data_IF_806854216367
#
_entry.id   IF_806854216367
#
_cell.length_a   1.000
_cell.length_b   1.000
_cell.length_c   1.000
_cell.angle_alpha   90.00
_cell.angle_beta   90.00
_cell.angle_gamma   90.00
#
_symmetry.space_group_name_H-M   'P 1'
#
loop_
_entity.id
_entity.type
_entity.pdbx_description
1 polymer ?
#
# COMPACT_ATOMS: atom_id res chain seq x y z
N UNK A 1 -25.98 27.88 1.46
CA UNK A 1 -26.48 27.93 2.58
C UNK A 1 -26.09 27.66 3.43
N UNK A 2 -25.78 28.49 4.79
CA UNK A 2 -25.55 28.26 6.12
C UNK A 2 -27.07 28.12 6.77
N UNK A 3 -26.95 26.50 6.93
CA UNK A 3 -28.02 26.38 7.87
C UNK A 3 -27.65 26.49 9.49
N UNK A 4 -28.55 27.53 9.59
CA UNK A 4 -28.27 27.93 11.58
C UNK A 4 -28.47 26.69 12.55
N UNK A 5 -27.81 26.70 13.35
CA UNK A 5 -28.63 25.39 14.39
C UNK A 5 -29.82 25.55 14.71
N UNK A 6 -30.70 27.05 14.63
CA UNK A 6 -32.09 27.23 15.36
C UNK A 6 -32.96 26.72 13.87
N UNK A 7 -32.27 26.78 12.75
CA UNK A 7 -33.17 26.42 11.52
C UNK A 7 -33.32 25.32 11.86
N UNK A 8 -32.39 24.56 12.03
CA UNK A 8 -31.91 23.10 11.98
C UNK A 8 -32.98 22.25 12.79
N UNK A 9 -32.82 23.22 14.03
CA UNK A 9 -34.14 22.59 15.51
C UNK A 9 -35.04 22.85 14.89
N UNK A 10 -35.81 23.99 14.39
CA UNK A 10 -37.01 24.10 14.17
C UNK A 10 -37.34 23.33 12.84
N UNK A 11 -36.90 22.85 11.87
CA UNK A 11 -36.99 22.39 10.64
C UNK A 11 -37.33 20.80 11.70
N UNK A 12 -36.22 20.31 12.01
CA UNK A 12 -36.77 18.59 12.65
C UNK A 12 -37.63 18.38 13.73
N UNK A 13 -37.26 19.35 14.61
CA UNK A 13 -38.72 19.72 15.36
C UNK A 13 -40.40 19.62 14.76
N UNK A 14 -40.19 20.32 13.45
CA UNK A 14 -41.69 20.29 13.07
C UNK A 14 -41.92 18.93 12.19
N UNK A 15 -40.61 18.29 11.55
CA UNK A 15 -40.70 17.33 10.86
C UNK A 15 -41.68 16.35 11.91
N UNK A 16 -40.50 15.95 12.93
CA UNK A 16 -41.13 15.42 13.95
C UNK A 16 -42.51 15.85 14.89
N UNK A 17 -42.99 16.42 14.48
CA UNK A 17 -44.42 17.06 15.02
C UNK A 17 -44.05 17.12 16.50
N UNK A 18 -43.14 17.88 16.81
CA UNK A 18 -42.60 17.86 18.63
C UNK A 18 -43.05 19.28 19.08
N UNK A 19 -43.98 19.29 20.25
CA UNK A 19 -43.83 21.06 20.58
C UNK A 19 -42.79 21.45 21.62
N UNK A 20 -42.40 22.44 21.76
CA UNK A 20 -41.34 23.30 22.29
C UNK A 20 -41.47 22.84 23.84
N UNK A 21 -43.01 22.64 24.46
CA UNK A 21 -43.08 22.55 25.96
C UNK A 21 -43.18 20.60 25.90
N UNK A 22 -42.83 19.90 24.92
CA UNK A 22 -42.76 18.35 24.71
C UNK A 22 -41.01 18.26 24.52
N UNK A 23 -40.28 19.04 23.96
CA UNK A 23 -39.07 18.91 24.06
C UNK A 23 -38.54 19.42 25.29
N UNK A 24 -38.90 20.43 25.92
CA UNK A 24 -38.37 21.05 27.12
C UNK A 24 -38.32 19.96 27.99
N UNK A 25 -39.52 19.05 28.11
CA UNK A 25 -39.83 17.77 28.72
C UNK A 25 -38.83 16.63 28.78
N UNK A 26 -38.80 16.11 27.03
CA UNK A 26 -37.88 15.71 27.28
C UNK A 26 -36.17 15.60 26.83
N UNK A 27 -35.54 17.34 27.41
CA UNK A 27 -34.18 17.23 26.77
C UNK A 27 -34.07 18.04 28.06
N UNK A 28 -34.59 18.24 29.26
CA UNK A 28 -34.74 19.22 30.67
C UNK A 28 -34.07 20.08 30.54
N UNK A 29 -34.60 21.16 29.15
CA UNK A 29 -34.49 22.75 29.09
C UNK A 29 -35.36 23.32 29.33
N UNK A 30 -35.23 24.24 29.91
CA UNK A 30 -36.25 25.36 29.68
C UNK A 30 -37.24 25.76 28.52
N UNK A 31 -38.62 25.71 28.02
CA UNK A 31 -38.97 26.34 26.79
C UNK A 31 -38.35 27.51 26.44
N UNK A 32 -38.32 28.42 27.36
CA UNK A 32 -37.53 30.24 27.16
C UNK A 32 -36.09 29.48 26.26
N UNK A 33 -35.44 28.96 27.02
CA UNK A 33 -34.39 28.83 26.53
C UNK A 33 -33.96 28.26 24.89
N UNK A 34 -34.95 26.79 24.95
CA UNK A 34 -35.15 26.36 23.56
C UNK A 34 -35.73 26.69 22.36
N UNK A 35 -36.71 27.87 23.04
CA UNK A 35 -37.32 28.79 21.85
C UNK A 35 -36.37 30.28 21.63
N UNK A 36 -35.73 30.25 22.31
CA UNK A 36 -34.58 31.36 22.26
C UNK A 36 -33.17 30.79 21.58
N UNK A 37 -33.20 29.40 20.89
CA UNK A 37 -32.27 28.86 19.92
C UNK A 37 -32.77 28.75 18.72
N UNK A 38 -33.89 28.14 19.17
CA UNK A 38 -34.45 28.40 17.84
C UNK A 38 -34.77 29.87 16.69
N UNK A 39 -35.14 31.31 17.48
CA UNK A 39 -35.20 32.09 17.08
C UNK A 39 -33.37 32.64 16.92
N UNK A 40 -32.37 32.47 17.32
CA UNK A 40 -31.25 32.65 16.88
C UNK A 40 -30.79 33.82 17.88
N UNK A 41 -32.04 33.91 19.11
CA UNK A 41 -31.42 35.15 20.51
C UNK A 41 -30.61 34.72 21.05
N UNK A 42 -30.02 33.28 21.22
CA UNK A 42 -29.11 33.45 22.15
C UNK A 42 -28.05 32.93 21.41
N UNK A 43 -26.99 33.54 22.57
CA UNK A 43 -25.25 32.32 22.39
C UNK A 43 -25.26 31.17 21.95
N UNK A 44 -24.96 30.45 20.62
CA UNK A 44 -24.99 29.12 20.98
C UNK A 44 -24.89 28.05 21.73
N UNK A 45 -25.80 26.94 21.91
CA UNK A 45 -25.87 26.26 23.15
C UNK A 45 -24.42 25.36 23.39
N UNK A 46 -23.92 25.10 24.76
CA UNK A 46 -22.46 24.38 24.18
C UNK A 46 -23.21 23.07 23.51
N UNK A 47 -22.00 22.17 22.81
CA UNK A 47 -22.16 21.26 21.66
C UNK A 47 -22.57 19.76 22.34
N UNK A 48 -22.15 19.89 23.81
CA UNK A 48 -23.15 18.80 24.45
C UNK A 48 -24.31 18.70 24.98
N UNK A 49 -24.80 20.41 25.05
CA UNK A 49 -26.22 20.32 25.37
C UNK A 49 -27.08 20.24 24.08
N UNK A 50 -26.42 20.70 23.06
CA UNK A 50 -26.91 20.68 21.18
C UNK A 50 -27.15 18.72 20.88
N UNK A 51 -25.74 18.31 21.33
CA UNK A 51 -26.43 16.71 21.27
C UNK A 51 -27.17 15.86 21.93
N UNK A 52 -27.97 16.51 22.89
CA UNK A 52 -28.58 16.11 23.98
C UNK A 52 -30.03 16.64 23.47
N UNK A 53 -30.34 17.56 22.40
CA UNK A 53 -31.52 17.85 22.16
C UNK A 53 -31.79 17.32 21.16
N UNK A 54 -30.50 17.18 19.92
CA UNK A 54 -30.44 16.50 18.87
C UNK A 54 -30.87 15.11 18.85
N UNK A 55 -30.14 14.52 19.77
CA UNK A 55 -30.19 12.81 20.05
C UNK A 55 -32.41 12.88 20.32
N UNK A 56 -32.88 13.43 20.82
CA UNK A 56 -34.58 13.64 21.35
C UNK A 56 -35.70 13.16 20.28
N UNK A 57 -34.87 14.47 19.03
CA UNK A 57 -35.33 14.33 17.78
C UNK A 57 -34.72 14.13 16.93
N UNK A 58 -34.14 12.84 17.17
CA UNK A 58 -32.91 12.01 16.39
C UNK A 58 -32.31 12.72 14.68
N UNK A 59 -31.58 14.33 15.25
CA UNK A 59 -31.37 15.04 14.66
C UNK A 59 -30.23 14.19 14.19
N UNK A 60 -29.57 13.67 12.66
CA UNK A 60 -28.36 13.02 12.35
C UNK A 60 -27.53 14.12 12.93
N UNK A 61 -26.25 12.42 13.65
CA UNK A 61 -24.86 13.54 14.21
C UNK A 61 -24.26 14.64 13.07
N UNK A 62 -24.60 13.51 11.74
CA UNK A 62 -23.41 14.87 10.88
C UNK A 62 -24.19 15.97 10.53
N UNK A 63 -25.94 16.65 10.39
CA UNK A 63 -25.71 17.64 10.52
C UNK A 63 -25.81 18.57 11.83
N UNK A 64 -25.73 17.57 12.75
CA UNK A 64 -25.32 18.79 14.31
C UNK A 64 -23.94 19.14 14.07
N UNK A 65 -22.68 18.21 13.51
CA UNK A 65 -21.73 18.55 13.40
C UNK A 65 -21.33 19.64 12.44
N UNK A 66 -22.23 19.76 10.98
CA UNK A 66 -21.98 20.27 10.27
C UNK A 66 -22.72 21.88 10.68
N UNK A 67 -23.42 22.06 10.79
CA UNK A 67 -23.95 23.63 11.71
C UNK A 67 -23.42 24.02 12.86
N UNK A 68 -22.31 23.24 13.50
CA UNK A 68 -21.68 23.92 14.52
C UNK A 68 -20.01 24.16 13.68
N UNK A 69 -20.02 23.48 12.95
CA UNK A 69 -18.82 23.95 12.02
C UNK A 69 -18.58 25.15 11.50
N UNK A 70 -19.80 25.63 10.98
CA UNK A 70 -19.85 26.83 10.14
C UNK A 70 -20.04 28.07 10.76
N UNK A 71 -19.78 27.75 12.44
CA UNK A 71 -20.43 28.99 13.15
C UNK A 71 -19.70 29.02 14.38
N UNK A 72 -18.67 27.86 14.63
CA UNK A 72 -17.39 28.19 15.45
C UNK A 72 -16.07 27.95 15.09
N UNK A 73 -15.27 29.23 16.16
CA UNK A 73 -13.98 29.54 15.81
C UNK A 73 -13.38 29.17 16.61
N UNK A 74 -13.96 28.31 17.78
CA UNK A 74 -13.04 27.90 19.01
C UNK A 74 -12.51 26.64 18.69
N UNK A 75 -11.44 26.80 19.04
CA UNK A 75 -10.06 25.57 18.52
C UNK A 75 -10.61 24.56 19.56
N UNK A 76 -11.16 24.67 20.76
CA UNK A 76 -11.75 23.61 21.64
C UNK A 76 -12.88 22.63 21.03
N UNK A 77 -13.88 23.45 20.87
CA UNK A 77 -14.67 23.07 19.93
C UNK A 77 -14.63 22.16 18.51
N UNK A 78 -13.57 22.82 17.76
CA UNK A 78 -13.35 22.47 16.11
C UNK A 78 -12.73 20.91 17.03
N UNK A 79 -11.91 20.60 17.88
CA UNK A 79 -11.08 19.68 18.44
C UNK A 79 -12.12 18.67 18.62
N UNK A 80 -13.22 18.78 19.46
CA UNK A 80 -13.86 17.98 20.06
C UNK A 80 -15.05 17.42 18.37
N UNK A 81 -15.64 18.32 17.61
CA UNK A 81 -15.91 18.11 16.32
C UNK A 81 -14.68 17.28 15.58
N UNK A 82 -14.00 17.49 15.58
CA UNK A 82 -12.72 16.19 14.96
C UNK A 82 -13.23 14.88 15.66
N UNK A 83 -12.93 14.93 16.40
CA UNK A 83 -13.34 13.35 17.60
C UNK A 83 -14.51 12.65 17.39
N UNK A 84 -15.71 13.89 17.15
CA UNK A 84 -16.69 13.46 16.65
C UNK A 84 -16.89 12.74 15.62
N UNK A 85 -16.55 13.33 14.44
CA UNK A 85 -16.48 12.90 13.12
C UNK A 85 -15.36 11.40 12.81
N UNK A 86 -14.70 11.24 13.36
CA UNK A 86 -13.62 10.33 13.40
C UNK A 86 -14.39 9.26 13.95
N UNK A 87 -15.40 9.35 15.03
CA UNK A 87 -16.14 8.47 15.65
C UNK A 87 -17.53 7.87 14.79
N UNK A 88 -17.67 8.94 13.75
CA UNK A 88 -18.68 8.54 12.98
C UNK A 88 -18.47 7.71 11.24
N UNK A 89 -16.58 7.50 11.66
CA UNK A 89 -16.26 7.06 10.35
C UNK A 89 -16.38 8.02 9.13
N UNK A 90 -17.01 8.76 9.70
CA UNK A 90 -16.83 10.40 8.30
C UNK A 90 -15.75 10.81 7.23
N UNK A 91 -15.16 10.23 6.52
CA UNK A 91 -14.18 11.07 6.04
C UNK A 91 -14.78 12.56 5.40
N UNK A 92 -15.67 12.44 4.96
CA UNK A 92 -15.89 14.11 4.82
C UNK A 92 -16.40 15.19 5.75
N UNK A 93 -16.42 14.39 6.89
CA UNK A 93 -15.78 15.14 8.19
C UNK A 93 -15.16 15.64 8.85
N UNK A 94 -14.48 14.36 8.38
CA UNK A 94 -12.75 14.26 9.28
C UNK A 94 -12.13 15.63 8.17
N UNK A 95 -12.55 15.18 7.35
CA UNK A 95 -11.78 16.41 6.44
C UNK A 95 -11.98 17.20 6.25
N UNK A 96 -13.35 18.40 6.46
CA UNK A 96 -13.83 19.47 6.65
C UNK A 96 -13.97 20.00 7.94
N UNK A 97 -13.57 19.42 9.36
CA UNK A 97 -13.65 19.70 10.35
C UNK A 97 -12.23 20.32 10.81
N UNK A 98 -11.23 19.00 10.07
CA UNK A 98 -9.22 18.97 10.30
C UNK A 98 -8.81 20.81 9.37
N UNK A 99 -9.31 20.55 8.35
CA UNK A 99 -9.27 21.87 7.83
C UNK A 99 -10.03 22.99 8.02
N UNK A 100 -11.24 23.25 8.94
CA UNK A 100 -11.24 24.57 9.52
C UNK A 100 -10.46 24.61 11.04
N UNK A 101 -10.28 23.29 11.39
CA UNK A 101 -9.59 23.17 12.96
C UNK A 101 -8.37 24.41 12.41
N UNK A 102 -7.30 24.22 11.04
CA UNK A 102 -6.29 24.58 10.47
C UNK A 102 -6.47 26.15 10.08
N UNK A 103 -7.37 26.28 9.51
CA UNK A 103 -7.74 27.95 9.14
C UNK A 103 -8.41 28.50 10.16
N UNK A 104 -8.27 28.48 11.56
CA UNK A 104 -9.07 29.13 12.27
C UNK A 104 -8.03 30.24 12.87
N UNK A 105 -8.29 31.56 12.81
CA UNK A 105 -7.07 32.38 13.69
C UNK A 105 -6.84 32.52 14.88
N UNK A 106 -7.80 31.73 15.82
CA UNK A 106 -7.46 31.74 16.76
C UNK A 106 -6.95 30.08 17.60
N UNK A 107 -6.50 29.79 16.44
CA UNK A 107 -5.08 28.74 17.02
C UNK A 107 -4.29 28.65 16.45
N UNK A 108 -2.51 28.77 16.89
CA UNK A 108 -1.33 28.93 16.47
C UNK A 108 -1.06 27.79 15.09
N UNK A 109 -1.09 28.32 14.54
CA UNK A 109 -0.92 27.14 13.22
C UNK A 109 0.05 26.31 12.97
N UNK A 110 1.49 26.29 13.98
CA UNK A 110 2.14 24.76 14.29
C UNK A 110 1.12 24.24 15.92
N UNK A 111 0.71 24.64 16.76
CA UNK A 111 -0.34 24.00 17.33
C UNK A 111 -1.40 23.52 16.96
N UNK A 112 -1.93 23.79 15.69
CA UNK A 112 -3.25 23.08 15.01
C UNK A 112 -2.74 21.84 14.37
N UNK A 113 -0.84 21.97 13.80
CA UNK A 113 -0.57 20.63 12.83
C UNK A 113 0.02 19.90 13.78
N UNK A 114 0.27 20.08 15.29
CA UNK A 114 1.05 19.00 15.83
C UNK A 114 -0.17 18.49 16.21
N UNK A 115 -1.35 19.19 17.02
CA UNK A 115 -2.50 18.35 17.41
C UNK A 115 -3.11 17.60 16.47
N UNK A 116 -3.22 17.91 14.58
CA UNK A 116 -3.49 17.44 13.45
C UNK A 116 -3.23 15.88 13.10
N UNK A 117 -1.64 15.89 13.38
CA UNK A 117 -0.37 14.95 13.25
C UNK A 117 -0.92 13.97 14.62
N UNK A 118 -0.59 14.55 15.31
CA UNK A 118 -1.00 13.35 16.70
C UNK A 118 -2.24 12.72 16.53
N UNK A 119 -3.42 13.51 16.28
CA UNK A 119 -5.27 12.43 16.02
C UNK A 119 -4.62 11.69 15.02
N UNK A 120 -4.07 12.19 13.81
CA UNK A 120 -3.73 11.44 12.75
C UNK A 120 -2.99 10.01 13.01
N UNK A 121 -2.17 10.14 13.80
CA UNK A 121 -1.26 8.60 14.55
C UNK A 121 -1.81 7.91 15.72
N UNK A 122 -3.08 8.33 16.48
CA UNK A 122 -3.81 7.50 17.25
C UNK A 122 -4.97 7.86 16.56
N UNK A 123 -5.51 7.56 15.57
CA UNK A 123 -7.08 7.24 14.64
C UNK A 123 -6.82 5.54 14.28
N UNK A 124 -7.60 5.01 14.90
CA UNK A 124 -7.85 3.64 14.75
C UNK A 124 -8.42 3.45 12.89
N UNK A 125 -9.26 4.08 12.18
CA UNK A 125 -9.80 3.62 10.62
C UNK A 125 -8.59 4.54 9.93
N UNK A 126 -8.11 3.44 8.74
CA UNK A 126 -7.33 3.86 7.80
C UNK A 126 -7.84 4.63 6.94
N UNK A 127 -9.34 4.79 6.39
CA UNK A 127 -9.56 5.80 5.79
C UNK A 127 -9.54 7.36 6.32
N UNK A 128 -9.83 7.51 7.72
CA UNK A 128 -10.19 8.36 8.51
C UNK A 128 -8.23 9.04 8.20
N UNK A 129 -7.51 8.35 8.83
CA UNK A 129 -5.96 8.04 9.12
C UNK A 129 -5.34 8.79 7.46
N UNK A 130 -6.03 8.28 5.90
CA UNK A 130 -5.43 9.09 4.93
C UNK A 130 -6.54 10.65 4.59
N UNK A 131 -7.57 10.78 5.29
CA UNK A 131 -8.25 12.13 5.26
C UNK A 131 -7.85 13.13 6.07
N UNK A 132 -6.82 12.69 7.26
CA UNK A 132 -6.75 13.85 8.19
C UNK A 132 -4.82 14.14 7.24
N UNK A 133 -4.18 13.47 7.16
CA UNK A 133 -3.14 13.37 5.86
C UNK A 133 -2.99 14.30 4.78
N UNK A 134 -4.29 14.18 4.18
CA UNK A 134 -3.98 14.64 3.03
C UNK A 134 -4.71 16.44 3.53
N UNK A 135 -5.74 16.40 4.42
CA UNK A 135 -5.73 17.71 4.53
C UNK A 135 -4.44 18.75 5.43
N UNK A 136 -3.50 17.94 6.25
CA UNK A 136 -2.39 17.91 6.54
C UNK A 136 -1.29 19.18 5.58
N UNK A 137 -1.15 17.64 4.35
CA UNK A 137 -0.20 18.05 3.28
C UNK A 137 -1.13 19.13 2.23
N UNK A 138 -2.26 18.96 1.92
CA UNK A 138 -2.40 20.42 1.11
C UNK A 138 -2.13 21.55 2.23
N UNK A 139 -2.69 21.55 3.56
CA UNK A 139 -2.60 23.09 4.01
C UNK A 139 -1.14 23.33 3.73
N UNK A 140 -0.15 22.17 4.45
CA UNK A 140 1.08 22.90 4.57
C UNK A 140 1.96 23.14 3.41
N UNK A 141 1.35 22.40 2.50
CA UNK A 141 1.87 22.60 0.71
C UNK A 141 1.85 24.05 0.82
N UNK A 142 0.46 24.12 0.56
CA UNK A 142 0.18 25.91 0.45
C UNK A 142 0.69 27.06 0.35
N UNK A 143 1.12 26.69 2.27
CA UNK A 143 1.71 27.65 3.50
C UNK A 143 3.51 27.50 3.10
N UNK A 144 4.10 26.89 2.39
CA UNK A 144 4.98 26.25 2.39
C UNK A 144 6.09 25.89 3.88
N UNK A 145 4.95 24.67 4.51
CA UNK A 145 5.75 24.65 5.65
C UNK A 145 6.74 23.12 5.79
N UNK A 146 7.38 23.01 5.53
CA UNK A 146 8.40 21.44 4.36
C UNK A 146 8.49 20.69 5.78
N UNK A 147 8.49 21.00 7.32
CA UNK A 147 8.47 19.89 8.14
C UNK A 147 7.27 18.47 8.30
N UNK A 148 6.13 19.52 8.42
CA UNK A 148 4.83 19.18 8.54
C UNK A 148 4.16 18.39 7.11
N UNK A 149 4.77 19.30 5.98
CA UNK A 149 4.62 18.47 4.96
C UNK A 149 4.98 17.51 4.26
N UNK A 150 6.82 16.66 4.98
CA UNK A 150 7.58 15.97 4.67
C UNK A 150 7.27 14.84 5.26
N UNK A 151 6.28 15.12 6.70
CA UNK A 151 6.26 14.27 8.13
C UNK A 151 4.68 13.57 7.27
N UNK A 152 3.84 14.58 6.83
CA UNK A 152 2.37 13.73 6.57
C UNK A 152 2.54 13.29 5.03
N UNK A 153 3.62 13.71 3.89
CA UNK A 153 4.16 12.53 2.70
C UNK A 153 4.38 11.56 3.18
N UNK A 154 4.90 11.25 4.52
CA UNK A 154 5.80 9.91 4.91
C UNK A 154 5.16 9.28 5.31
N UNK A 155 4.20 9.18 6.29
CA UNK A 155 3.04 8.60 7.01
C UNK A 155 2.17 8.42 6.12
N UNK A 156 1.77 9.28 4.56
CA UNK A 156 0.82 8.42 3.78
C UNK A 156 1.55 7.78 3.11
N UNK A 157 2.89 7.56 2.76
CA UNK A 157 3.41 6.65 2.23
C UNK A 157 3.35 5.45 2.91
N UNK A 158 3.74 5.60 4.34
CA UNK A 158 3.77 4.27 5.32
C UNK A 158 2.74 3.65 5.16
N UNK A 159 1.35 4.68 5.24
CA UNK A 159 -0.34 3.77 5.03
C UNK A 159 -0.71 2.96 4.06
N UNK A 160 -0.30 3.83 2.97
CA UNK A 160 -0.52 3.25 1.72
C UNK A 160 0.42 2.08 0.54
N UNK A 161 1.59 2.16 1.60
CA UNK A 161 2.54 1.26 0.32
C UNK A 161 2.48 -0.53 0.87
N UNK A 162 1.96 -1.11 1.26
CA UNK A 162 1.32 -2.18 1.16
C UNK A 162 0.15 -2.22 0.37
N UNK A 163 -0.74 -1.67 0.10
CA UNK A 163 -1.93 -1.83 -0.94
C UNK A 163 -1.89 -1.77 -1.96
N UNK A 164 -1.39 -3.14 -2.53
CA UNK A 164 -0.81 -3.83 -3.41
C UNK A 164 -1.94 -3.73 -4.77
N UNK A 165 -2.62 -2.99 -4.23
CA UNK A 165 -3.98 -2.62 -5.37
C UNK A 165 -3.22 -1.12 -6.49
N UNK A 166 -2.77 -0.74 -5.64
CA UNK A 166 -2.34 0.85 -6.38
C UNK A 166 -1.17 1.04 -6.33
N UNK A 167 -0.07 -0.20 -6.00
CA UNK A 167 1.66 -0.24 -5.35
C UNK A 167 2.43 0.65 -6.27
N UNK A 168 2.23 0.38 -8.19
CA UNK A 168 3.19 1.45 -8.79
C UNK A 168 2.40 3.61 -8.19
N UNK A 169 1.29 3.05 -8.14
CA UNK A 169 0.66 4.48 -7.67
C UNK A 169 1.18 5.23 -6.91
N UNK A 170 1.44 4.45 -5.93
CA UNK A 170 1.63 4.64 -4.50
C UNK A 170 3.38 5.32 -4.27
N UNK A 171 4.13 3.87 -5.04
CA UNK A 171 5.54 4.37 -5.42
C UNK A 171 5.73 6.26 -6.12
N UNK A 172 4.87 6.17 -6.98
CA UNK A 172 5.23 7.26 -7.53
C UNK A 172 4.64 8.42 -7.18
N UNK A 173 4.06 8.23 -6.16
CA UNK A 173 3.55 9.00 -5.05
C UNK A 173 4.27 9.75 -3.93
N UNK A 174 4.88 8.36 -3.38
CA UNK A 174 5.90 8.31 -2.55
C UNK A 174 7.11 9.21 -2.81
N UNK A 175 7.44 9.50 -4.28
CA UNK A 175 8.44 10.21 -4.71
C UNK A 175 8.89 11.61 -4.66
N UNK A 176 7.78 12.14 -4.39
CA UNK A 176 7.16 13.61 -4.16
C UNK A 176 8.68 13.61 -2.75
N UNK A 177 8.26 12.94 -1.57
CA UNK A 177 9.11 12.82 -0.24
C UNK A 177 10.47 12.89 -0.42
N UNK A 178 11.01 12.79 -1.66
CA UNK A 178 12.42 13.08 -1.65
C UNK A 178 12.85 14.27 -1.71
N UNK A 179 11.84 15.03 -2.34
CA UNK A 179 12.44 16.76 -2.56
C UNK A 179 12.28 17.13 -1.13
N UNK A 180 11.57 16.60 0.06
CA UNK A 180 11.73 17.26 1.63
C UNK A 180 12.18 16.36 2.37
N UNK A 181 12.65 15.18 1.82
CA UNK A 181 13.08 13.94 2.49
C UNK A 181 14.49 14.53 4.21
N UNK A 182 15.46 15.85 3.92
CA UNK A 182 15.76 16.67 4.65
C UNK A 182 14.75 16.78 5.72
N UNK A 183 13.96 17.11 5.89
CA UNK A 183 13.12 17.45 6.77
C UNK A 183 12.67 16.61 7.78
N UNK A 184 13.17 15.39 7.54
CA UNK A 184 12.79 14.68 8.31
C UNK A 184 13.76 14.10 9.00
N UNK A 185 12.78 13.32 10.77
CA UNK A 185 13.75 12.97 11.64
C UNK A 185 15.08 11.98 10.56
N UNK A 186 16.11 11.53 11.18
CA UNK A 186 17.63 10.41 10.74
C UNK A 186 16.53 9.16 10.91
N UNK A 187 16.08 8.72 11.72
CA UNK A 187 14.87 7.26 11.59
C UNK A 187 13.65 7.22 10.52
N UNK A 188 13.13 8.46 10.49
CA UNK A 188 12.22 8.27 9.47
C UNK A 188 12.70 8.24 8.13
N UNK A 189 13.81 9.11 7.63
CA UNK A 189 14.37 9.06 6.61
C UNK A 189 15.11 7.97 6.23
N UNK A 190 15.66 7.26 6.73
CA UNK A 190 16.12 6.19 7.09
C UNK A 190 15.35 4.97 6.83
N UNK A 191 14.19 5.22 7.18
CA UNK A 191 13.39 3.99 6.97
C UNK A 191 12.44 4.23 5.86
N UNK A 192 12.34 5.80 5.40
CA UNK A 192 11.58 5.77 4.04
C UNK A 192 12.94 5.49 2.89
N UNK A 193 13.71 5.58 2.89
CA UNK A 193 14.70 5.21 1.87
C UNK A 193 14.98 3.46 1.84
N UNK A 194 14.91 3.13 2.84
CA UNK A 194 14.95 1.49 2.85
C UNK A 194 13.55 1.14 2.33
N UNK A 195 12.64 1.72 2.53
CA UNK A 195 10.85 0.65 2.08
C UNK A 195 11.44 1.75 0.62
N UNK A 196 11.36 2.52 0.13
CA UNK A 196 11.07 3.09 -1.63
C UNK A 196 11.98 1.72 -1.70
N UNK A 197 13.31 1.85 -1.73
CA UNK A 197 14.07 1.44 -2.19
C UNK A 197 13.64 -0.55 -2.30
N UNK A 198 13.30 -0.84 -1.26
CA UNK A 198 12.65 -2.28 -1.69
C UNK A 198 11.48 -1.91 -2.68
N UNK A 199 10.62 -0.93 -2.21
CA UNK A 199 9.46 -0.88 -3.21
C UNK A 199 9.53 -1.10 -5.03
N UNK A 200 10.99 0.59 -5.11
CA UNK A 200 11.29 -0.01 -6.51
C UNK A 200 11.84 -1.30 -6.74
N UNK A 201 12.25 -2.17 -6.05
CA UNK A 201 12.73 -3.62 -6.28
C UNK A 201 11.90 -4.19 -6.90
N UNK A 202 10.65 -4.57 -5.90
CA UNK A 202 9.28 -4.92 -6.33
C UNK A 202 9.18 -4.56 -7.44
N UNK A 203 9.16 -3.68 -8.00
CA UNK A 203 8.41 -2.73 -9.14
C UNK A 203 9.16 -2.97 -10.21
N UNK A 204 10.43 -3.86 -10.24
CA UNK A 204 11.66 -4.05 -11.16
C UNK A 204 12.43 -2.50 -11.41
N UNK A 205 12.32 -1.30 -10.77
CA UNK A 205 12.64 -0.31 -10.66
C UNK A 205 14.30 -0.37 -10.31
N UNK A 206 15.14 -1.05 -10.77
CA UNK A 206 16.10 -1.60 -10.11
C UNK A 206 16.94 -0.44 -9.63
N UNK A 207 17.64 0.44 -10.92
CA UNK A 207 18.08 1.43 -10.73
C UNK A 207 17.85 2.20 -9.39
N UNK A 208 16.79 2.60 -9.31
CA UNK A 208 15.62 3.24 -8.36
C UNK A 208 16.39 2.81 -6.59
N UNK A 209 15.90 1.42 -7.21
CA UNK A 209 16.14 0.41 -5.72
C UNK A 209 17.95 1.05 -5.47
N UNK A 210 18.45 0.53 -6.22
CA UNK A 210 20.41 0.75 -5.78
C UNK A 210 20.01 2.05 -5.06
N UNK A 211 19.73 2.94 -5.98
CA UNK A 211 20.14 4.58 -5.39
C UNK A 211 19.43 5.02 -4.29
N UNK A 212 17.94 4.64 -4.18
CA UNK A 212 17.62 4.38 -2.64
C UNK A 212 17.98 3.19 -1.63
N UNK A 213 18.81 2.55 -1.85
CA UNK A 213 18.96 1.55 -0.95
C UNK A 213 20.18 2.49 -0.72
N UNK A 214 21.55 2.51 -1.24
CA UNK A 214 22.06 3.31 -0.62
C UNK A 214 22.53 4.59 -0.20
N UNK A 215 21.39 5.23 -0.43
CA UNK A 215 21.19 6.31 0.33
C UNK A 215 21.04 6.47 2.14
N UNK A 216 20.01 4.85 2.10
CA UNK A 216 19.63 5.04 3.41
C UNK A 216 20.88 3.95 4.15
N UNK A 217 22.05 2.96 3.25
CA UNK A 217 22.78 2.14 3.78
C UNK A 217 24.02 3.47 4.34
N UNK A 218 23.94 4.51 3.72
CA UNK A 218 25.28 5.97 4.07
C UNK A 218 24.85 6.74 5.07
N UNK A 219 23.53 6.75 5.61
CA UNK A 219 22.71 7.23 6.77
C UNK A 219 22.66 6.54 8.14
N UNK A 220 22.55 5.18 7.48
CA UNK A 220 22.62 4.05 8.79
C UNK A 220 24.34 4.42 9.77
N UNK A 221 25.00 4.10 8.84
CA UNK A 221 26.48 4.50 9.03
C UNK A 221 26.83 2.80 9.30
N UNK A 222 27.49 2.60 10.19
CA UNK A 222 28.34 1.46 10.37
C UNK A 222 27.53 0.26 11.69
N UNK A 223 26.78 0.50 11.44
CA UNK A 223 25.61 -0.45 12.51
C UNK A 223 24.98 -1.51 11.83
N UNK A 224 24.94 -2.78 12.31
CA UNK A 224 24.39 -3.88 11.58
C UNK A 224 22.90 -3.85 12.01
N UNK A 225 21.47 -3.36 11.18
CA UNK A 225 20.73 -3.30 11.47
C UNK A 225 19.77 -4.17 10.14
N UNK A 226 18.10 -4.42 10.60
CA UNK A 226 17.47 -5.48 10.00
C UNK A 226 17.07 -4.51 8.28
N UNK A 227 17.38 -3.12 8.68
CA UNK A 227 17.01 -2.39 7.40
C UNK A 227 18.36 -2.08 6.83
N UNK A 228 19.46 -1.80 7.01
CA UNK A 228 20.94 -2.68 6.03
C UNK A 228 20.63 -3.79 5.48
N UNK A 229 20.17 -4.59 6.22
CA UNK A 229 20.90 -5.99 6.17
C UNK A 229 19.06 -5.95 4.75
N UNK A 230 18.27 -5.61 4.43
CA UNK A 230 17.05 -5.54 3.20
C UNK A 230 17.64 -4.44 2.40
N UNK A 231 18.23 -3.41 2.65
CA UNK A 231 19.13 -2.43 1.27
C UNK A 231 20.11 -3.33 0.71
N UNK A 232 21.32 -4.36 1.68
CA UNK A 232 22.06 -4.84 1.12
C UNK A 232 21.62 -5.90 -0.01
N UNK A 233 20.83 -6.81 0.43
CA UNK A 233 19.95 -7.76 -0.43
C UNK A 233 19.21 -7.26 -0.89
N UNK A 234 18.47 -6.06 -1.30
CA UNK A 234 18.01 -5.49 -2.61
C UNK A 234 18.70 -4.84 -3.13
N UNK A 235 19.88 -4.67 -2.92
CA UNK A 235 20.57 -4.06 -3.83
C UNK A 235 21.70 -4.86 -4.57
N UNK A 236 22.08 -6.16 -4.02
CA UNK A 236 22.69 -7.12 -4.54
C UNK A 236 22.01 -8.48 -5.89
N UNK A 237 20.72 -8.06 -4.86
CA UNK A 237 19.50 -8.80 -6.15
C UNK A 237 19.31 -7.71 -7.71
N UNK A 238 19.37 -6.59 -7.10
CA UNK A 238 19.33 -5.05 -8.24
C UNK A 238 20.04 -5.34 -9.29
N UNK A 239 21.68 -5.32 -8.83
CA UNK A 239 22.90 -5.26 -9.51
C UNK A 239 22.51 -6.49 -10.09
N UNK A 240 22.25 -7.99 -9.68
CA UNK A 240 22.30 -8.51 -10.48
C UNK A 240 21.11 -9.10 -11.58
N UNK A 241 19.86 -8.25 -11.58
CA UNK A 241 19.13 -8.43 -12.26
C UNK A 241 19.96 -7.13 -13.55
N UNK A 242 20.63 -6.32 -13.28
CA UNK A 242 21.10 -5.34 -14.13
C UNK A 242 22.26 -5.31 -14.50
N UNK A 243 22.62 -6.77 -14.41
CA UNK A 243 23.82 -7.61 -15.30
C UNK A 243 25.32 -6.97 -14.75
N UNK A 244 25.19 -6.72 -13.27
CA UNK A 244 26.41 -6.53 -12.78
C UNK A 244 27.10 -7.41 -11.48
N UNK A 245 27.53 -8.50 -12.41
CA UNK A 245 27.32 -9.73 -11.14
C UNK A 245 28.68 -9.78 -9.66
N UNK A 246 30.08 -8.56 -10.59
CA UNK A 246 30.61 -8.16 -9.17
C UNK A 246 30.29 -7.66 -8.58
N UNK A 247 29.13 -6.07 -8.50
CA UNK A 247 28.83 -5.47 -7.56
C UNK A 247 27.72 -6.62 -6.86
N UNK A 248 27.25 -6.92 -7.03
CA UNK A 248 25.85 -8.40 -6.72
C UNK A 248 26.67 -9.13 -5.45
N UNK A 249 27.70 -9.64 -5.87
CA UNK A 249 28.53 -10.43 -4.90
C UNK A 249 29.16 -9.60 -3.83
N UNK A 250 29.60 -8.30 -4.32
CA UNK A 250 30.40 -7.30 -3.04
C UNK A 250 29.02 -7.02 -1.25
N UNK A 251 27.65 -6.65 -2.49
CA UNK A 251 26.69 -6.55 -1.14
C UNK A 251 26.43 -7.66 -0.82
N UNK A 252 26.50 -8.89 -1.56
CA UNK A 252 25.62 -9.96 -0.72
C UNK A 252 27.07 -10.34 -0.04
N UNK A 253 28.24 -10.49 -0.36
CA UNK A 253 29.37 -10.24 0.77
C UNK A 253 29.15 -9.80 2.21
N UNK A 254 28.86 -8.44 2.16
CA UNK A 254 28.61 -7.88 2.86
C UNK A 254 26.39 -8.12 3.92
N UNK A 255 25.92 -8.38 3.08
CA UNK A 255 24.68 -8.99 3.23
C UNK A 255 24.78 -10.35 4.30
N UNK A 256 25.68 -11.27 4.15
CA UNK A 256 26.28 -12.58 4.62
C UNK A 256 26.79 -12.81 6.35
N UNK A 257 27.40 -11.43 6.51
CA UNK A 257 28.20 -11.12 7.19
C UNK A 257 27.04 -10.07 8.62
N UNK A 258 25.64 -10.03 8.15
CA UNK A 258 24.86 -9.30 9.29
C UNK A 258 23.92 -10.73 9.84
N UNK A 259 24.05 -9.65 10.81
CA UNK A 259 23.09 -10.94 12.11
C UNK A 259 22.18 -11.18 11.53
N UNK A 260 21.03 -10.50 10.85
CA UNK A 260 19.80 -10.35 10.05
C UNK A 260 19.69 -11.16 8.71
N UNK A 261 20.66 -11.89 8.38
CA UNK A 261 20.94 -12.37 7.02
C UNK A 261 20.43 -13.84 7.28
N UNK A 262 19.09 -13.91 6.57
CA UNK A 262 18.32 -15.26 6.63
C UNK A 262 18.30 -16.06 4.75
N UNK A 263 17.68 -16.72 4.56
CA UNK A 263 18.13 -17.61 3.08
C UNK A 263 18.04 -16.67 2.26
N UNK A 264 17.66 -15.74 1.98
CA UNK A 264 18.20 -15.18 0.72
C UNK A 264 19.42 -15.06 0.83
N UNK A 265 20.70 -14.85 1.34
CA UNK A 265 22.15 -15.12 0.83
C UNK A 265 21.66 -16.42 -0.36
N UNK A 266 21.46 -17.43 0.93
CA UNK A 266 21.86 -18.74 -0.47
C UNK A 266 21.06 -18.65 -1.35
N UNK A 267 19.96 -17.90 -1.15
CA UNK A 267 19.20 -17.66 -2.36
C UNK A 267 19.73 -17.10 -3.92
N UNK A 268 20.14 -15.79 -3.31
CA UNK A 268 20.98 -14.59 -4.15
C UNK A 268 22.18 -15.18 -4.79
N UNK A 269 23.01 -15.89 -3.63
CA UNK A 269 24.18 -16.54 -4.24
C UNK A 269 24.36 -17.74 -5.45
N UNK A 270 23.25 -18.78 -4.95
CA UNK A 270 22.38 -19.78 -5.91
C UNK A 270 22.16 -18.91 -7.20
N UNK A 271 21.36 -17.95 -7.90
CA UNK A 271 21.86 -16.83 -8.69
C UNK A 271 22.42 -16.35 -9.34
N UNK A 272 23.27 -16.26 -8.67
CA UNK A 272 24.84 -16.14 -9.10
C UNK A 272 25.56 -16.79 -9.75
N UNK A 273 25.61 -18.41 -8.87
CA UNK A 273 26.21 -19.47 -9.72
C UNK A 273 25.72 -19.69 -10.52
N UNK A 274 24.53 -19.84 -11.01
CA UNK A 274 23.03 -20.19 -11.97
C UNK A 274 23.66 -18.86 -13.08
N UNK A 275 23.66 -18.33 -12.92
CA UNK A 275 24.47 -16.76 -13.97
C UNK A 275 25.82 -16.96 -14.50
N UNK A 276 26.43 -17.35 -13.79
CA UNK A 276 27.79 -18.27 -14.32
C UNK A 276 27.99 -19.62 -14.94
N UNK A 277 26.67 -19.78 -15.26
CA UNK A 277 26.99 -21.55 -15.92
C UNK A 277 27.31 -22.56 -14.70
N UNK A 278 27.19 -22.52 -13.34
CA UNK A 278 27.87 -23.32 -12.45
C UNK A 278 26.69 -24.08 -12.18
N UNK A 279 25.56 -24.41 -12.81
CA UNK A 279 24.10 -25.03 -12.69
C UNK A 279 24.25 -26.15 -11.45
N UNK A 280 25.48 -26.85 -11.23
CA UNK A 280 25.53 -27.65 -10.21
C UNK A 280 25.64 -27.39 -8.63
N UNK A 281 26.14 -26.01 -8.58
CA UNK A 281 26.13 -25.64 -7.59
C UNK A 281 24.95 -24.72 -7.13
N UNK A 282 24.38 -24.08 -8.42
CA UNK A 282 22.89 -23.48 -7.84
C UNK A 282 22.07 -24.30 -7.07
N UNK A 283 21.64 -25.52 -7.88
CA UNK A 283 20.81 -26.23 -8.11
C UNK A 283 20.80 -26.68 -6.53
N UNK A 284 22.26 -27.07 -6.23
CA UNK A 284 22.16 -27.78 -4.59
C UNK A 284 21.66 -26.57 -3.45
N UNK A 285 22.44 -25.10 -3.83
CA UNK A 285 22.13 -24.15 -2.91
C UNK A 285 20.56 -23.78 -3.29
N UNK A 286 19.74 -24.03 -4.41
CA UNK A 286 18.33 -23.50 -4.13
C UNK A 286 17.56 -24.74 -3.46
N UNK A 287 17.92 -25.95 -3.77
CA UNK A 287 17.25 -27.09 -2.90
C UNK A 287 17.48 -27.07 -1.65
N UNK A 288 18.27 -26.58 -0.92
CA UNK A 288 18.34 -25.87 0.56
C UNK A 288 17.71 -24.81 1.28
N UNK A 289 17.80 -24.24 0.36
CA UNK A 289 16.51 -23.10 0.11
C UNK A 289 15.21 -23.42 0.47
N UNK A 290 14.74 -24.29 -0.62
CA UNK A 290 13.64 -24.57 -0.56
C UNK A 290 13.24 -25.57 0.18
N UNK A 291 14.34 -26.15 1.66
CA UNK A 291 13.72 -26.70 2.71
C UNK A 291 13.12 -25.55 3.54
N UNK A 292 14.63 -24.77 3.80
CA UNK A 292 14.49 -23.57 4.50
C UNK A 292 13.33 -22.68 4.98
N UNK A 293 13.26 -22.45 3.47
CA UNK A 293 12.25 -21.22 3.45
C UNK A 293 10.69 -21.61 3.83
N UNK A 294 10.31 -20.40 4.50
CA UNK A 294 8.38 -20.32 5.03
C UNK A 294 7.62 -20.54 3.74
N UNK A 295 6.66 -21.30 3.73
CA UNK A 295 5.82 -21.58 2.38
C UNK A 295 5.40 -20.22 1.50
N UNK A 296 5.45 -18.70 2.22
CA UNK A 296 5.21 -17.77 1.09
C UNK A 296 6.01 -17.90 0.34
N UNK A 297 7.45 -18.06 0.89
CA UNK A 297 8.80 -17.68 -0.70
C UNK A 297 9.24 -18.81 -1.24
N UNK A 298 8.71 -20.37 -1.28
CA UNK A 298 8.92 -21.55 -1.78
C UNK A 298 8.96 -21.15 -3.40
N UNK A 299 7.48 -20.59 -3.55
CA UNK A 299 7.02 -20.71 -5.39
C UNK A 299 8.30 -19.90 -6.03
N UNK A 300 8.66 -18.97 -5.41
CA UNK A 300 10.16 -17.58 -5.95
C UNK A 300 11.31 -18.68 -5.98
N UNK A 301 11.25 -19.34 -4.83
CA UNK A 301 12.91 -20.06 -4.92
C UNK A 301 12.44 -21.83 -6.31
N UNK A 302 11.28 -22.13 -6.08
CA UNK A 302 10.74 -23.29 -7.03
C UNK A 302 10.79 -22.57 -8.58
N UNK A 303 10.13 -21.45 -8.71
CA UNK A 303 10.32 -20.90 -9.89
C UNK A 303 11.96 -20.40 -10.89
N UNK A 304 12.57 -19.99 -9.75
CA UNK A 304 14.27 -19.51 -10.47
C UNK A 304 14.87 -21.29 -10.53
N UNK A 305 14.81 -22.11 -9.50
CA UNK A 305 15.32 -23.76 -9.34
C UNK A 305 14.46 -24.10 -11.21
N UNK A 306 13.37 -23.81 -11.80
CA UNK A 306 12.69 -24.45 -13.01
C UNK A 306 13.70 -23.88 -13.97
N UNK A 307 14.07 -22.40 -14.33
CA UNK A 307 15.31 -21.73 -14.73
C UNK A 307 16.20 -22.31 -14.60
N UNK A 308 16.95 -22.57 -13.53
CA UNK A 308 18.31 -23.79 -13.84
C UNK A 308 18.07 -24.73 -14.43
N UNK A 309 16.87 -25.84 -14.17
CA UNK A 309 16.70 -26.99 -14.68
C UNK A 309 16.96 -26.66 -16.31
N UNK A 310 15.63 -25.83 -16.62
CA UNK A 310 15.62 -25.45 -18.15
C UNK A 310 17.18 -25.29 -18.60
N UNK A 311 17.69 -24.24 -18.32
CA UNK A 311 19.22 -24.12 -18.51
C UNK A 311 20.32 -24.90 -18.59
N UNK A 312 20.56 -25.81 -17.87
CA UNK A 312 20.86 -27.44 -17.86
C UNK A 312 20.29 -28.26 -18.08
N UNK A 313 19.51 -28.28 -18.80
CA UNK A 313 18.89 -29.32 -19.99
C UNK A 313 18.07 -30.78 -19.19
N UNK A 314 17.65 -30.47 -17.32
CA UNK A 314 17.92 -31.63 -16.49
C UNK A 314 15.67 -31.61 -16.74
N UNK A 315 15.44 -32.39 -18.05
CA UNK A 315 14.30 -32.60 -18.07
C UNK A 315 13.84 -33.06 -16.94
N UNK A 316 14.22 -34.16 -16.14
CA UNK A 316 13.63 -35.22 -15.28
C UNK A 316 13.25 -34.42 -14.30
N UNK A 317 14.37 -33.40 -13.95
CA UNK A 317 14.06 -32.59 -12.48
C UNK A 317 13.34 -31.84 -12.63
N UNK A 318 12.89 -31.28 -13.90
CA UNK A 318 11.80 -30.56 -14.08
C UNK A 318 10.51 -30.95 -14.14
N UNK A 319 10.22 -32.30 -14.40
CA UNK A 319 8.88 -33.49 -14.25
C UNK A 319 9.01 -33.52 -12.92
N UNK A 320 9.88 -33.46 -11.81
CA UNK A 320 9.88 -33.98 -10.10
C UNK A 320 9.47 -32.57 -9.69
N UNK A 321 10.28 -31.49 -10.07
CA UNK A 321 9.48 -30.01 -9.06
C UNK A 321 8.54 -29.99 -9.79
N UNK A 322 7.92 -30.36 -10.80
CA UNK A 322 6.23 -29.78 -11.05
C UNK A 322 5.35 -30.72 -10.23
N UNK A 323 5.89 -32.36 -10.06
CA UNK A 323 5.18 -32.96 -9.42
C UNK A 323 5.03 -33.01 -7.62
N UNK A 324 6.36 -32.16 -7.83
CA UNK A 324 6.11 -31.66 -6.00
C UNK A 324 5.23 -30.26 -5.90
N UNK A 325 4.84 -29.41 -6.86
CA UNK A 325 4.25 -28.16 -6.54
C UNK A 325 3.46 -28.08 -5.47
N UNK A 326 2.37 -29.05 -5.12
CA UNK A 326 1.65 -29.05 -4.26
C UNK A 326 2.63 -28.41 -2.67
N UNK A 327 3.70 -28.59 -2.88
CA UNK A 327 4.62 -28.27 -1.79
C UNK A 327 5.04 -27.12 -1.45
N UNK A 328 5.09 -26.24 -2.34
CA UNK A 328 5.62 -24.80 -2.89
C UNK A 328 4.22 -23.80 -3.34
N UNK A 329 3.36 -24.15 -3.87
CA UNK A 329 2.59 -23.56 -4.52
C UNK A 329 1.79 -23.43 -3.15
N UNK A 330 1.77 -21.98 -2.98
CA UNK A 330 -0.05 -21.06 -2.28
C UNK A 330 -0.14 -20.15 -3.28
N UNK A 331 -1.41 -19.97 -3.17
CA UNK A 331 -2.28 -19.08 -3.75
C UNK A 331 -3.05 -18.50 -2.87
N UNK A 332 -3.13 -17.48 -2.77
CA UNK A 332 -3.91 -16.69 -2.22
C UNK A 332 -4.38 -15.25 -3.00
N UNK A 333 -5.29 -14.15 -1.75
CA UNK A 333 -5.76 -13.04 -2.93
C UNK A 333 -4.94 -11.87 -2.79
N UNK A 334 -3.56 -12.29 -2.19
CA UNK A 334 -2.37 -10.72 -1.95
C UNK A 334 -1.52 -11.08 -3.20
N UNK A 335 -2.20 -9.63 -3.86
CA UNK A 335 -1.54 -9.27 -5.13
C UNK A 335 0.27 -9.82 -5.42
N UNK A 336 0.85 -10.11 -4.49
CA UNK A 336 2.74 -9.97 -4.48
C UNK A 336 2.52 -11.81 -4.65
N UNK A 337 1.59 -12.02 -4.03
CA UNK A 337 1.46 -13.55 -4.54
C UNK A 337 0.96 -14.20 -5.64
N UNK A 338 0.14 -13.35 -6.06
CA UNK A 338 -0.67 -13.72 -7.53
C UNK A 338 0.75 -13.40 -8.53
N UNK A 339 1.40 -12.15 -8.16
CA UNK A 339 2.88 -12.22 -8.84
C UNK A 339 3.88 -13.37 -8.96
N UNK A 340 3.81 -13.50 -7.97
CA UNK A 340 4.73 -15.23 -7.95
C UNK A 340 4.52 -16.47 -8.52
N UNK A 341 2.69 -16.54 -8.48
CA UNK A 341 2.07 -17.58 -9.14
C UNK A 341 2.32 -17.58 -10.67
N UNK A 342 1.85 -15.97 -11.27
CA UNK A 342 1.78 -15.81 -12.41
C UNK A 342 3.51 -16.02 -12.92
N UNK A 343 4.51 -15.88 -12.20
CA UNK A 343 6.10 -16.20 -12.93
C UNK A 343 5.92 -17.29 -12.81
N UNK A 344 5.55 -18.28 -11.93
CA UNK A 344 5.93 -19.44 -11.88
C UNK A 344 5.09 -20.46 -12.80
N UNK A 345 3.62 -20.04 -13.05
CA UNK A 345 3.21 -20.15 -14.11
C UNK A 345 3.91 -20.45 -15.66
N UNK A 346 4.33 -18.88 -15.63
CA UNK A 346 4.98 -18.69 -17.39
C UNK A 346 6.41 -19.63 -17.11
N UNK A 347 7.49 -19.52 -16.25
CA UNK A 347 8.25 -20.46 -15.72
C UNK A 347 8.38 -22.05 -16.45
N UNK A 348 7.14 -22.95 -15.49
CA UNK A 348 6.34 -24.10 -15.89
C UNK A 348 5.78 -24.36 -17.16
N UNK A 349 5.46 -23.64 -17.98
CA UNK A 349 4.95 -23.27 -18.81
C UNK A 349 6.04 -23.23 -20.30
N UNK A 350 7.07 -22.73 -19.87
CA UNK A 350 8.68 -22.55 -20.49
C UNK A 350 9.13 -24.08 -21.09
N UNK A 351 9.24 -24.77 -19.34
CA UNK A 351 9.76 -25.87 -19.03
C UNK A 351 9.01 -26.81 -20.14
N UNK A 352 7.34 -26.72 -20.03
CA UNK A 352 6.76 -28.38 -20.08
C UNK A 352 6.90 -27.85 -21.84
N UNK A 353 6.69 -26.87 -22.17
CA UNK A 353 7.21 -26.89 -23.72
C UNK A 353 8.83 -27.10 -24.74
N UNK A 354 9.65 -26.76 -23.97
CA UNK A 354 10.85 -27.26 -23.89
C UNK A 354 10.88 -28.99 -23.66
N UNK A 355 10.05 -29.59 -23.15
CA UNK A 355 10.27 -31.05 -23.06
C UNK A 355 9.15 -31.66 -23.48
N UNK A 356 8.26 -30.86 -24.20
CA UNK A 356 7.83 -31.62 -25.41
C UNK A 356 6.29 -31.74 -24.85
N UNK A 357 5.72 -31.61 -23.95
CA UNK A 357 4.62 -31.44 -23.28
C UNK A 357 3.96 -30.40 -23.42
N UNK A 358 3.69 -30.38 -24.94
CA UNK A 358 2.74 -28.61 -25.10
C UNK A 358 1.53 -28.37 -24.76
N UNK A 359 0.59 -29.50 -25.01
CA UNK A 359 -0.68 -28.81 -23.85
C UNK A 359 -0.90 -27.96 -22.46
N UNK A 360 0.36 -28.78 -21.33
CA UNK A 360 0.55 -28.54 -20.23
C UNK A 360 1.18 -27.82 -20.14
N UNK A 361 2.03 -27.42 -20.99
CA UNK A 361 2.71 -26.13 -20.92
C UNK A 361 1.72 -24.85 -21.74
N UNK A 362 0.90 -24.72 -22.53
CA UNK A 362 0.14 -23.76 -22.85
C UNK A 362 -0.75 -23.69 -21.74
N UNK A 363 -1.28 -24.15 -21.25
CA UNK A 363 -2.34 -24.72 -20.27
C UNK A 363 -1.54 -23.56 -18.96
N UNK A 364 -0.84 -24.62 -18.84
CA UNK A 364 0.74 -23.20 -17.63
C UNK A 364 1.14 -21.06 -17.90
N UNK A 365 1.02 -21.64 -19.16
CA UNK A 365 1.02 -20.08 -20.00
C UNK A 365 -0.79 -19.34 -19.73
N UNK A 366 -1.48 -19.96 -19.83
CA UNK A 366 -2.76 -19.60 -19.81
C UNK A 366 -3.05 -18.91 -18.25
N UNK A 367 -2.71 -19.84 -17.73
CA UNK A 367 -2.50 -19.81 -16.11
C UNK A 367 -2.08 -18.28 -15.70
N UNK A 368 -0.65 -17.95 -15.74
CA UNK A 368 0.08 -17.20 -15.91
C UNK A 368 -0.53 -16.09 -16.68
N UNK A 369 -1.38 -15.68 -18.04
CA UNK A 369 -2.30 -14.42 -18.12
C UNK A 369 -2.82 -13.94 -17.20
N UNK A 370 -3.74 -15.57 -17.15
CA UNK A 370 -5.02 -15.16 -15.76
C UNK A 370 -4.58 -14.66 -14.72
N UNK A 371 -3.91 -14.45 -13.97
CA UNK A 371 -2.90 -13.95 -12.47
C UNK A 371 -2.33 -12.38 -12.94
N UNK A 372 -1.54 -12.38 -13.73
CA UNK A 372 -0.96 -11.32 -14.78
C UNK A 372 -1.90 -9.94 -14.84
N UNK A 373 -3.27 -10.43 -15.31
CA UNK A 373 -4.50 -9.57 -15.79
C UNK A 373 -4.57 -9.31 -14.79
N UNK A 374 -5.57 -10.46 -13.50
CA UNK A 374 -6.00 -10.09 -11.97
C UNK A 374 -5.14 -8.93 -11.29
N UNK A 375 -3.90 -8.84 -11.56
CA UNK A 375 -3.31 -7.43 -11.06
C UNK A 375 -2.87 -6.26 -11.72
N UNK A 376 -3.34 -6.44 -12.73
CA UNK A 376 -3.25 -5.50 -13.67
C UNK A 376 -1.98 -5.17 -14.65
N UNK A 377 -1.23 -6.20 -14.89
CA UNK A 377 0.22 -6.03 -15.30
C UNK A 377 -0.10 -6.28 -16.25
N UNK A 378 -0.10 -5.69 -17.80
CA UNK A 378 -0.64 -5.61 -19.12
C UNK A 378 0.81 -5.76 -19.46
N UNK A 379 2.17 -5.43 -19.15
CA UNK A 379 3.25 -5.63 -19.91
C UNK A 379 3.95 -6.78 -19.89
N UNK A 380 3.18 -7.43 -18.61
CA UNK A 380 3.66 -8.72 -18.43
C UNK A 380 2.45 -10.37 -18.89
N UNK A 381 1.61 -9.80 -19.25
CA UNK A 381 0.26 -10.31 -19.99
C UNK A 381 0.95 -10.43 -21.45
N UNK A 382 1.62 -9.27 -22.13
CA UNK A 382 2.17 -9.04 -23.82
C UNK A 382 3.64 -10.05 -23.72
N UNK A 383 4.17 -10.13 -22.38
CA UNK A 383 5.74 -10.53 -22.41
C UNK A 383 5.03 -12.29 -22.38
N UNK A 384 3.86 -12.95 -21.96
CA UNK A 384 3.38 -14.45 -21.70
C UNK A 384 2.77 -14.41 -23.39
N UNK A 385 2.45 -13.88 -23.65
CA UNK A 385 1.74 -13.92 -24.98
C UNK A 385 2.79 -14.25 -26.61
N UNK A 386 3.90 -13.45 -26.09
CA UNK A 386 5.04 -13.23 -26.79
C UNK A 386 5.70 -14.60 -27.11
N UNK A 387 5.67 -15.33 -25.34
CA UNK A 387 6.30 -17.02 -25.31
C UNK A 387 5.39 -18.20 -26.10
N UNK A 388 4.07 -17.73 -26.11
CA UNK A 388 2.99 -18.40 -26.44
C UNK A 388 3.06 -18.35 -28.20
N UNK A 389 3.22 -17.20 -28.77
CA UNK A 389 3.05 -16.95 -30.04
C UNK A 389 4.24 -17.68 -31.05
N UNK A 390 5.57 -17.11 -30.07
CA UNK A 390 6.86 -17.68 -30.41
C UNK A 390 6.92 -19.02 -30.53
N UNK A 391 6.21 -19.46 -29.40
CA UNK A 391 6.05 -21.21 -29.52
C UNK A 391 5.60 -21.69 -31.02
N UNK A 392 4.07 -21.11 -30.97
CA UNK A 392 3.52 -21.63 -32.26
C UNK A 392 4.50 -21.45 -33.58
N UNK A 393 5.35 -20.31 -34.27
CA UNK A 393 5.20 -19.94 -35.00
C UNK A 393 6.88 -21.01 -34.94
N UNK A 394 7.70 -21.57 -33.79
CA UNK A 394 8.88 -22.68 -34.32
C UNK A 394 7.98 -23.48 -34.86
N UNK A 395 7.11 -24.45 -33.69
CA UNK A 395 6.67 -25.80 -34.20
C UNK A 395 5.68 -25.31 -35.75
N UNK A 396 6.14 -24.36 -36.39
CA UNK A 396 4.72 -24.01 -37.41
C UNK A 396 3.02 -24.45 -37.60
N UNK A 397 2.85 -24.33 -36.14
CA UNK A 397 1.58 -24.45 -36.03
C UNK A 397 0.39 -23.89 -35.84
N UNK A 398 -0.70 -23.59 -35.71
CA UNK A 398 -1.93 -22.55 -35.96
C UNK A 398 -1.74 -22.49 -34.32
N UNK A 399 -2.72 -21.59 -33.70
CA UNK A 399 -3.32 -21.32 -32.70
C UNK A 399 -4.25 -22.00 -32.35
N UNK A 400 -4.77 -23.08 -31.64
CA UNK A 400 -6.30 -23.63 -31.57
C UNK A 400 -7.04 -22.28 -31.19
N UNK A 401 -8.39 -22.53 -31.90
CA UNK A 401 -9.66 -21.84 -31.82
C UNK A 401 -10.03 -21.45 -29.90
N UNK A 402 -9.46 -23.01 -29.39
CA UNK A 402 -9.85 -23.06 -27.83
C UNK A 402 -8.69 -21.69 -27.28
N UNK A 403 -7.85 -21.76 -27.37
CA UNK A 403 -6.26 -20.99 -27.21
C UNK A 403 -7.24 -19.46 -27.60
N UNK A 404 -7.36 -18.86 -28.73
CA UNK A 404 -8.23 -17.66 -29.24
C UNK A 404 -9.04 -17.55 -28.19
N UNK A 405 -10.06 -18.45 -27.48
CA UNK A 405 -11.29 -17.74 -27.26
C UNK A 405 -10.53 -17.85 -25.15
N UNK A 406 -9.76 -18.49 -25.03
CA UNK A 406 -9.02 -18.15 -23.33
C UNK A 406 -8.40 -17.02 -23.57
N UNK A 407 -7.58 -17.08 -24.44
CA UNK A 407 -6.83 -15.00 -24.40
C UNK A 407 -7.96 -13.89 -24.87
N UNK A 408 -8.82 -14.38 -25.90
CA UNK A 408 -9.72 -13.38 -25.79
C UNK A 408 -10.60 -13.23 -24.38
N UNK A 409 -10.76 -14.23 -24.00
CA UNK A 409 -11.68 -13.69 -22.41
C UNK A 409 -10.45 -12.99 -21.63
N UNK A 410 -9.33 -13.20 -21.51
CA UNK A 410 -8.25 -12.50 -20.49
C UNK A 410 -8.15 -11.47 -20.86
N UNK A 411 -8.26 -11.02 -21.88
CA UNK A 411 -8.15 -9.48 -22.63
C UNK A 411 -9.47 -8.50 -23.13
N UNK A 412 -10.10 -9.42 -23.01
CA UNK A 412 -11.25 -7.73 -22.76
C UNK A 412 -12.38 -7.64 -22.04
N UNK A 413 -11.95 -8.09 -20.65
CA UNK A 413 -12.19 -8.00 -19.10
C UNK A 413 -10.82 -7.58 -18.61
#
# INVERSE_FOLDING_TARGET
>A
MSTQIGDLLHAYRRRENISLNELAERTDMSKTALSKIESGETKQPGFSQWKRIASVIKIPSVDVITAYLENTERPATLQLLLKEALALDSKQLVQRTAQKLLDTPKLDTFHGLDYLLRVANEAEDQSAKLALYDVLIDFTRKRGIPFYLAKGLYERYMLERDDFSRFEETYRRGKELLHYVDQLQPPDRLDYYYRMGAHAYILEYYGESVELCGKAISEDGNKDSKQKASALISMGSAYLRLEYPILAEYYLELYEESEYADFRKTHLRALLHAKKGEYAHAVALYTECLQEAKPGSRITIASDLLDVYLEAEQSDAIQELIAAEHTFLTIDSHPNRIKHAARYYKRKGMCLLSIGQADAGIDSLMQSLRFYRQIGALEKVIGVLGVLFGYHREIESSLSLENMEKIMEVCHN
#
